data_IF_545943786947
#
_entry.id   IF_545943786947
#
_cell.length_a   1.000
_cell.length_b   1.000
_cell.length_c   1.000
_cell.angle_alpha   90.00
_cell.angle_beta   90.00
_cell.angle_gamma   90.00
#
_symmetry.space_group_name_H-M   'P 1'
#
loop_
_entity.id
_entity.type
_entity.pdbx_description
1 polymer ?
#
# COMPACT_ATOMS: atom_id res chain seq x y z
N UNK A 1 20.84 -11.98 -8.64
CA UNK A 1 20.18 -12.94 -8.80
C UNK A 1 19.63 -14.61 -9.62
N UNK A 2 19.85 -15.31 -9.75
CA UNK A 2 19.30 -15.90 -10.79
C UNK A 2 17.94 -15.60 -10.82
N UNK A 3 17.61 -15.87 -12.15
CA UNK A 3 16.44 -15.95 -12.83
C UNK A 3 15.28 -17.16 -12.36
N UNK A 4 15.75 -17.77 -11.98
CA UNK A 4 14.61 -19.09 -11.08
C UNK A 4 13.92 -18.85 -9.93
N UNK A 5 13.82 -17.79 -9.42
CA UNK A 5 12.84 -17.28 -8.28
C UNK A 5 11.43 -16.87 -9.54
N UNK A 6 11.76 -16.28 -10.52
CA UNK A 6 10.64 -15.65 -11.28
C UNK A 6 9.83 -16.76 -12.04
N UNK A 7 9.98 -18.11 -11.95
CA UNK A 7 9.09 -19.42 -12.30
C UNK A 7 8.34 -20.06 -11.15
N UNK A 8 8.78 -19.15 -9.82
CA UNK A 8 7.94 -20.14 -8.69
C UNK A 8 6.43 -19.62 -8.42
N UNK A 9 5.83 -20.12 -8.17
CA UNK A 9 4.15 -19.59 -7.51
C UNK A 9 4.43 -18.46 -6.39
N UNK A 10 3.37 -17.50 -6.29
CA UNK A 10 3.45 -16.03 -5.27
C UNK A 10 3.92 -16.63 -4.28
N UNK A 11 3.45 -17.87 -3.76
CA UNK A 11 3.45 -18.26 -2.17
C UNK A 11 4.68 -18.61 -2.12
N UNK A 12 5.12 -19.63 -2.40
CA UNK A 12 6.78 -19.87 -2.84
C UNK A 12 7.86 -19.01 -2.69
N UNK A 13 7.48 -17.78 -3.30
CA UNK A 13 8.18 -16.32 -3.53
C UNK A 13 8.06 -16.14 -2.31
N UNK A 14 7.15 -15.77 -1.97
CA UNK A 14 6.50 -14.88 -0.35
C UNK A 14 7.63 -15.26 0.76
N UNK A 15 7.86 -17.05 0.82
CA UNK A 15 8.54 -17.33 1.93
C UNK A 15 10.32 -17.36 1.74
N UNK A 16 10.26 -17.65 0.28
CA UNK A 16 11.86 -18.12 -0.23
C UNK A 16 12.85 -17.04 -1.08
N UNK A 17 12.39 -15.66 -1.35
CA UNK A 17 12.76 -14.48 -2.26
C UNK A 17 13.44 -14.24 -1.01
N UNK A 18 15.14 -13.77 -1.56
CA UNK A 18 15.18 -12.69 -0.52
C UNK A 18 16.16 -13.49 0.82
N UNK A 19 15.59 -14.90 1.02
CA UNK A 19 15.41 -15.99 1.93
C UNK A 19 16.74 -16.98 1.75
N UNK A 20 17.68 -16.79 1.89
CA UNK A 20 18.53 -18.22 1.60
C UNK A 20 19.24 -18.36 2.68
N UNK A 21 19.30 -19.86 2.76
CA UNK A 21 20.04 -20.30 4.37
C UNK A 21 21.53 -19.22 4.29
N UNK A 22 21.76 -18.82 5.66
CA UNK A 22 23.24 -18.73 6.04
C UNK A 22 24.39 -19.09 5.82
N UNK A 23 25.42 -19.06 4.68
CA UNK A 23 26.10 -19.89 4.38
C UNK A 23 27.31 -20.01 5.61
N UNK A 24 27.55 -19.01 6.56
CA UNK A 24 28.38 -19.23 7.87
C UNK A 24 27.54 -20.46 8.52
N UNK A 25 26.28 -20.35 9.12
CA UNK A 25 26.13 -20.86 9.97
C UNK A 25 24.41 -22.11 9.68
N UNK A 26 24.11 -22.08 8.95
CA UNK A 26 22.91 -22.60 8.17
C UNK A 26 21.98 -22.00 8.79
N UNK A 27 21.37 -21.45 9.10
CA UNK A 27 20.13 -20.58 9.56
C UNK A 27 19.41 -20.52 8.28
N UNK A 28 18.40 -20.87 8.78
CA UNK A 28 17.44 -21.12 7.70
C UNK A 28 16.48 -19.96 7.24
N UNK A 29 16.11 -19.14 8.38
CA UNK A 29 16.02 -17.49 8.09
C UNK A 29 16.84 -16.74 8.46
N UNK A 30 16.57 -15.26 7.62
CA UNK A 30 17.91 -14.58 7.76
C UNK A 30 18.32 -13.82 9.18
N UNK A 31 19.26 -13.75 9.24
CA UNK A 31 19.63 -13.70 10.67
C UNK A 31 19.65 -11.45 10.70
N UNK A 32 19.36 -11.30 11.89
CA UNK A 32 19.17 -9.86 12.26
C UNK A 32 20.62 -9.17 12.68
N UNK A 33 20.74 -8.42 11.61
CA UNK A 33 22.32 -7.87 11.46
C UNK A 33 21.95 -6.64 12.14
N UNK A 34 21.62 -5.96 13.69
CA UNK A 34 21.51 -5.43 14.19
C UNK A 34 22.53 -4.39 14.50
N UNK A 35 23.49 -3.90 14.01
CA UNK A 35 25.05 -3.62 13.84
C UNK A 35 24.85 -2.10 12.55
N UNK A 36 25.64 -1.07 13.08
CA UNK A 36 25.91 0.15 12.26
C UNK A 36 26.77 -0.15 11.19
N UNK A 37 27.85 -0.78 11.36
CA UNK A 37 29.19 -0.64 10.31
C UNK A 37 29.88 -2.05 10.36
N UNK A 38 30.29 -2.35 8.90
CA UNK A 38 30.83 -3.47 8.81
C UNK A 38 32.92 -3.36 8.57
N UNK A 39 33.07 -4.46 9.12
CA UNK A 39 35.01 -4.69 8.68
C UNK A 39 34.72 -4.76 7.00
N UNK A 40 35.97 -3.83 6.52
CA UNK A 40 36.37 -4.00 5.78
C UNK A 40 37.83 -5.21 5.73
N UNK A 41 38.02 -5.49 4.65
CA UNK A 41 39.37 -5.82 4.22
C UNK A 41 40.42 -5.56 3.61
N UNK A 42 41.16 -4.32 4.30
CA UNK A 42 41.95 -3.12 3.75
C UNK A 42 40.67 -1.87 2.97
N UNK A 43 41.27 -0.92 3.15
CA UNK A 43 40.92 0.50 2.81
C UNK A 43 39.57 0.21 1.44
N UNK A 44 38.43 0.18 1.41
CA UNK A 44 37.43 -0.31 0.24
C UNK A 44 37.34 -1.74 0.16
N UNK A 45 37.80 -2.36 0.62
CA UNK A 45 38.02 -3.99 0.37
C UNK A 45 36.64 -4.57 1.35
N UNK A 46 35.65 -4.24 0.65
CA UNK A 46 34.16 -4.40 1.21
C UNK A 46 33.87 -6.09 1.05
N UNK A 47 32.98 -6.55 2.63
CA UNK A 47 32.54 -7.97 2.53
C UNK A 47 31.35 -7.88 1.88
N UNK A 48 30.78 -8.96 1.24
CA UNK A 48 29.70 -9.08 0.58
C UNK A 48 28.66 -7.54 -0.13
N UNK A 49 29.36 -6.50 -0.25
CA UNK A 49 28.72 -5.24 -0.30
C UNK A 49 28.33 -4.21 0.51
N UNK A 50 28.21 -4.49 2.12
CA UNK A 50 28.09 -3.74 3.27
C UNK A 50 29.27 -3.24 3.53
N UNK A 51 29.37 -2.02 4.13
CA UNK A 51 29.80 -0.87 4.67
C UNK A 51 29.32 -0.26 6.12
N UNK A 52 28.22 -0.16 5.51
CA UNK A 52 27.55 0.73 7.10
C UNK A 52 25.88 0.80 6.74
N UNK A 53 25.01 0.58 7.72
CA UNK A 53 24.02 0.21 8.01
C UNK A 53 22.81 1.29 7.10
N UNK A 54 23.27 2.59 6.98
CA UNK A 54 22.06 3.55 6.46
C UNK A 54 22.58 3.13 4.79
N UNK A 55 23.60 2.94 4.09
CA UNK A 55 23.77 2.43 2.71
C UNK A 55 22.66 1.11 2.46
N UNK A 56 23.27 0.09 3.14
CA UNK A 56 22.92 -1.06 2.67
C UNK A 56 23.16 -1.81 4.13
N UNK A 57 22.34 -3.08 4.34
CA UNK A 57 22.58 -4.22 5.47
C UNK A 57 21.34 -5.28 5.11
N UNK A 58 22.34 -6.69 5.43
CA UNK A 58 21.58 -8.07 4.67
C UNK A 58 20.44 -8.15 5.10
N UNK A 59 19.92 -7.91 6.45
CA UNK A 59 18.54 -7.67 6.93
C UNK A 59 17.49 -6.98 5.98
N UNK A 60 17.64 -5.82 6.13
CA UNK A 60 17.18 -5.12 4.67
C UNK A 60 17.15 -5.64 3.17
N UNK A 61 18.33 -5.93 2.94
CA UNK A 61 18.56 -6.27 1.67
C UNK A 61 17.49 -7.48 1.50
N UNK A 62 17.52 -8.34 2.56
CA UNK A 62 16.59 -9.76 1.88
C UNK A 62 15.44 -9.37 2.27
N UNK A 63 14.51 -8.55 2.72
CA UNK A 63 13.19 -7.35 2.73
C UNK A 63 13.16 -7.12 0.95
N UNK A 64 14.09 -6.31 0.83
CA UNK A 64 14.32 -5.51 -0.41
C UNK A 64 13.79 -6.45 -1.93
N UNK A 65 15.06 -7.62 -1.55
CA UNK A 65 15.02 -8.42 -2.40
C UNK A 65 13.47 -9.21 -2.46
N UNK A 66 12.74 -9.90 -1.46
CA UNK A 66 11.60 -10.55 -1.28
C UNK A 66 10.64 -9.27 -2.06
N UNK A 67 10.40 -8.36 -1.56
CA UNK A 67 9.41 -7.19 -2.09
C UNK A 67 9.27 -6.87 -3.41
N UNK A 68 10.97 -6.69 -4.26
CA UNK A 68 11.26 -6.59 -5.93
C UNK A 68 10.60 -8.54 -6.49
N UNK A 69 10.35 -8.94 -5.50
CA UNK A 69 10.36 -10.36 -6.42
C UNK A 69 8.97 -10.78 -6.04
N UNK A 70 8.10 -10.05 -5.53
CA UNK A 70 6.62 -10.71 -5.11
C UNK A 70 5.96 -9.14 -6.50
N UNK A 71 6.45 -8.17 -6.50
CA UNK A 71 5.28 -7.31 -7.53
C UNK A 71 6.12 -7.59 -8.97
N UNK A 72 7.21 -8.63 -8.74
CA UNK A 72 7.85 -8.43 -10.38
C UNK A 72 8.72 -7.28 -10.66
N UNK A 73 8.92 -6.46 -9.78
CA UNK A 73 10.15 -5.29 -10.22
C UNK A 73 11.76 -5.95 -10.43
N UNK A 74 12.28 -4.60 -10.67
CA UNK A 74 13.92 -4.57 -10.60
C UNK A 74 14.50 -4.46 -9.56
N UNK A 75 13.94 -3.76 -8.50
CA UNK A 75 14.91 -2.98 -7.65
C UNK A 75 13.80 -2.94 -6.51
N UNK A 76 13.49 -3.36 -5.31
CA UNK A 76 13.00 -3.27 -4.05
C UNK A 76 13.67 -2.08 -3.07
N UNK A 77 13.28 -1.36 -2.42
CA UNK A 77 13.73 -0.63 -1.34
C UNK A 77 12.92 -0.01 -0.57
N UNK A 78 13.47 -0.51 0.81
CA UNK A 78 12.62 -0.26 2.13
C UNK A 78 12.98 0.83 3.17
N UNK A 79 11.67 1.29 3.65
CA UNK A 79 11.71 2.78 4.19
C UNK A 79 10.98 2.72 5.62
N UNK A 80 11.58 3.63 6.37
CA UNK A 80 10.69 3.63 7.85
C UNK A 80 9.56 4.08 8.14
N UNK A 81 8.79 4.06 6.84
CA UNK A 81 7.10 4.65 6.57
C UNK A 81 7.02 4.56 5.49
N UNK A 82 5.78 4.11 4.80
CA UNK A 82 4.63 4.34 3.63
C UNK A 82 4.75 5.88 3.27
N UNK A 83 5.13 7.13 4.62
CA UNK A 83 5.27 8.44 3.67
C UNK A 83 6.47 8.56 3.68
N UNK A 84 7.52 7.84 4.30
CA UNK A 84 9.09 7.63 4.07
C UNK A 84 9.34 7.62 2.78
N UNK A 85 8.68 6.78 2.55
CA UNK A 85 8.83 5.76 0.91
C UNK A 85 8.36 6.78 -0.11
N UNK A 86 7.36 7.69 0.00
CA UNK A 86 6.44 8.70 -0.82
C UNK A 86 7.34 9.82 -0.89
N UNK A 87 7.84 10.53 0.32
CA UNK A 87 8.76 11.62 0.57
C UNK A 87 10.15 11.25 -0.68
N UNK A 88 10.81 10.34 -0.33
CA UNK A 88 12.15 9.75 -1.23
C UNK A 88 11.36 10.18 -2.87
N UNK A 89 10.57 8.92 -3.20
CA UNK A 89 9.87 8.57 -4.40
C UNK A 89 9.50 10.44 -5.32
N UNK A 90 8.89 11.35 -4.39
CA UNK A 90 8.59 12.66 -4.56
C UNK A 90 9.92 13.10 -5.05
N UNK A 91 10.71 13.62 -4.48
CA UNK A 91 12.37 14.45 -4.00
C UNK A 91 13.03 13.79 -4.79
N UNK A 92 13.03 12.28 -5.56
CA UNK A 92 13.96 11.61 -6.52
C UNK A 92 13.41 12.25 -7.86
N UNK A 93 11.89 12.20 -8.10
CA UNK A 93 11.29 12.14 -9.72
C UNK A 93 11.17 13.87 -9.92
N UNK A 94 11.27 14.65 -9.01
CA UNK A 94 10.52 15.79 -9.07
C UNK A 94 11.34 16.72 -8.72
N UNK A 95 11.32 17.62 -9.76
CA UNK A 95 12.18 19.34 -9.44
C UNK A 95 11.22 20.57 -9.32
N UNK A 96 11.20 21.90 -8.65
CA UNK A 96 10.43 22.65 -8.53
C UNK A 96 10.18 23.33 -9.80
N UNK A 97 8.51 23.58 -9.99
CA UNK A 97 8.14 23.22 -11.32
C UNK A 97 7.42 22.11 -12.00
N UNK A 98 8.02 21.23 -11.68
CA UNK A 98 7.13 20.19 -12.15
C UNK A 98 5.85 19.89 -11.47
N UNK A 99 4.90 19.24 -12.27
CA UNK A 99 3.46 18.79 -12.02
C UNK A 99 3.09 17.29 -11.94
N UNK A 100 2.07 17.03 -11.05
CA UNK A 100 1.69 15.72 -10.82
C UNK A 100 0.50 15.69 -10.72
N UNK A 101 0.10 14.45 -11.16
CA UNK A 101 -1.47 14.23 -11.05
C UNK A 101 -1.96 13.11 -9.81
N UNK A 102 -2.68 13.79 -8.91
CA UNK A 102 -3.32 13.23 -7.73
C UNK A 102 -4.49 12.86 -7.75
N UNK A 103 -5.13 11.60 -7.42
CA UNK A 103 -6.29 10.84 -7.47
C UNK A 103 -7.35 12.30 -6.61
N UNK A 104 -8.71 11.72 -6.53
CA UNK A 104 -9.53 12.63 -5.91
C UNK A 104 -10.23 12.23 -5.09
N UNK A 105 -9.87 10.62 -4.49
CA UNK A 105 -10.14 9.97 -3.53
C UNK A 105 -8.74 9.40 -3.29
N UNK A 106 -7.90 9.76 -2.05
CA UNK A 106 -6.96 8.71 -1.73
C UNK A 106 -6.24 8.86 -0.36
N UNK A 107 -5.27 8.56 0.33
CA UNK A 107 -5.16 8.87 1.55
C UNK A 107 -4.71 9.90 2.29
N UNK A 108 -5.35 10.24 2.71
CA UNK A 108 -5.32 11.87 3.67
C UNK A 108 -3.85 12.02 4.10
N UNK A 109 -3.10 11.19 4.34
CA UNK A 109 -1.25 11.47 4.64
C UNK A 109 -0.83 12.06 3.20
N UNK A 110 -1.01 11.33 2.18
CA UNK A 110 -0.44 11.44 0.97
C UNK A 110 -1.10 12.86 0.25
N UNK A 111 -2.35 13.21 0.31
CA UNK A 111 -2.80 14.50 0.06
C UNK A 111 -1.91 15.70 0.94
N UNK A 112 -1.91 15.15 2.13
CA UNK A 112 -1.49 16.42 3.25
C UNK A 112 0.24 16.38 2.49
N UNK A 113 1.15 15.37 2.37
CA UNK A 113 2.65 15.23 1.90
C UNK A 113 1.94 16.38 0.61
N UNK A 114 1.35 16.01 -0.45
CA UNK A 114 1.33 17.04 -1.71
C UNK A 114 0.92 18.12 -1.47
N UNK A 115 -0.03 18.83 -0.85
CA UNK A 115 -0.70 19.80 -0.50
C UNK A 115 0.19 20.97 0.72
N UNK A 116 0.73 20.04 1.76
CA UNK A 116 1.18 20.87 2.88
C UNK A 116 2.83 20.89 2.39
N UNK A 117 3.57 19.73 1.92
CA UNK A 117 5.20 19.70 1.98
C UNK A 117 5.72 20.38 0.88
N UNK A 118 5.17 18.99 -0.46
CA UNK A 118 5.65 19.14 -2.06
C UNK A 118 5.10 20.52 -2.32
N UNK A 119 4.32 21.34 -2.19
CA UNK A 119 3.91 22.51 -2.63
C UNK A 119 4.83 23.62 -2.30
N UNK A 120 5.15 23.78 -0.95
CA UNK A 120 6.17 25.02 -0.88
C UNK A 120 7.65 24.53 -1.23
N UNK A 121 7.65 23.17 -1.85
CA UNK A 121 8.80 23.30 -2.75
C UNK A 121 8.60 23.69 -4.35
N UNK A 122 7.57 23.71 -5.02
CA UNK A 122 7.39 24.23 -5.77
C UNK A 122 6.91 23.79 -6.92
N UNK A 123 6.42 22.57 -6.48
CA UNK A 123 5.71 21.39 -7.28
C UNK A 123 4.66 21.62 -7.64
N UNK A 124 3.94 21.78 -8.54
CA UNK A 124 2.43 22.23 -8.71
C UNK A 124 1.64 20.82 -8.60
N UNK A 125 0.71 20.65 -8.34
CA UNK A 125 -0.23 19.22 -8.96
C UNK A 125 -1.81 19.47 -8.78
N UNK A 126 -2.24 19.03 -9.22
CA UNK A 126 -3.91 18.48 -9.99
C UNK A 126 -4.72 17.30 -9.50
N UNK A 127 -5.91 17.37 -9.29
CA UNK A 127 -6.88 16.41 -8.91
C UNK A 127 -7.50 15.86 -9.99
N UNK A 128 -7.35 14.53 -10.43
CA UNK A 128 -8.23 14.13 -11.18
C UNK A 128 -8.94 12.85 -10.41
N UNK A 129 -10.29 12.21 -11.51
CA UNK A 129 -10.95 11.27 -10.84
C UNK A 129 -10.34 9.77 -11.60
N UNK A 130 -9.58 9.05 -11.24
CA UNK A 130 -8.55 8.37 -11.86
C UNK A 130 -9.25 7.08 -12.49
N UNK A 131 -10.51 6.88 -11.93
CA UNK A 131 -11.13 5.63 -12.53
C UNK A 131 -11.99 6.47 -13.77
N UNK A 132 -11.91 7.62 -13.84
CA UNK A 132 -12.06 8.27 -15.37
C UNK A 132 -10.53 8.63 -16.70
N UNK A 133 -10.60 7.62 -16.99
CA UNK A 133 -8.97 7.62 -17.81
C UNK A 133 -8.73 8.71 -18.58
N UNK A 134 -10.52 9.87 -18.99
CA UNK A 134 -10.66 11.09 -19.67
C UNK A 134 -10.41 11.87 -18.54
N UNK A 135 -10.69 11.98 -17.60
CA UNK A 135 -10.49 13.06 -16.34
C UNK A 135 -8.91 13.03 -16.40
N UNK A 136 -7.78 11.53 -16.38
CA UNK A 136 -6.56 11.67 -16.08
C UNK A 136 -5.85 12.55 -17.20
N UNK A 137 -6.36 12.55 -18.26
CA UNK A 137 -6.23 12.99 -19.49
C UNK A 137 -5.83 14.52 -19.68
N UNK A 138 -7.24 15.25 -19.15
CA UNK A 138 -7.52 16.55 -19.00
C UNK A 138 -6.71 16.83 -17.78
N UNK A 139 -6.09 16.19 -16.61
CA UNK A 139 -5.41 17.14 -16.21
C UNK A 139 -4.15 17.14 -16.23
N UNK A 140 -3.58 16.46 -16.97
CA UNK A 140 -2.28 16.75 -17.96
C UNK A 140 -1.83 18.10 -17.93
N UNK A 141 -0.32 18.19 -17.91
CA UNK A 141 0.19 19.84 -18.21
C UNK A 141 1.25 19.16 -19.40
N UNK A 142 1.93 20.40 -19.66
CA UNK A 142 3.19 20.12 -20.42
C UNK A 142 4.41 19.35 -19.54
N UNK A 143 4.39 19.88 -18.52
CA UNK A 143 5.29 19.65 -17.05
C UNK A 143 4.74 18.66 -16.32
N UNK A 144 3.88 17.80 -16.63
CA UNK A 144 3.75 16.61 -15.89
C UNK A 144 4.84 15.43 -16.15
N UNK A 145 5.33 15.35 -14.53
CA UNK A 145 6.05 14.52 -14.32
C UNK A 145 5.53 12.67 -14.11
N UNK A 146 4.40 12.92 -13.04
CA UNK A 146 4.29 11.54 -12.25
C UNK A 146 2.79 11.86 -12.38
N UNK A 147 2.14 10.74 -12.70
CA UNK A 147 0.70 10.39 -12.37
C UNK A 147 0.85 9.37 -11.04
N UNK A 148 -0.17 9.67 -10.35
CA UNK A 148 -0.24 8.99 -8.76
C UNK A 148 -1.58 8.53 -8.78
N UNK A 149 -1.44 6.85 -8.84
CA UNK A 149 -2.96 6.09 -8.64
C UNK A 149 -2.42 5.32 -7.53
N UNK A 150 -4.07 5.47 -6.90
CA UNK A 150 -4.42 4.50 -5.07
C UNK A 150 -5.54 3.96 -6.18
N UNK A 151 -5.35 2.21 -5.78
CA UNK A 151 -6.53 1.42 -6.56
C UNK A 151 -6.21 0.06 -5.93
N UNK A 152 -7.21 -0.69 -5.12
CA UNK A 152 -8.49 0.27 -4.41
C UNK A 152 -8.26 1.88 -3.70
N UNK A 153 -8.68 2.61 -4.09
CA UNK A 153 -8.80 3.66 -3.01
C UNK A 153 -9.04 3.65 -1.05
N UNK A 154 -8.58 4.38 -0.61
CA UNK A 154 -8.79 4.83 0.83
C UNK A 154 -9.50 6.12 1.28
N UNK A 155 -10.70 5.84 1.79
CA UNK A 155 -11.69 4.89 2.05
C UNK A 155 -12.35 4.45 1.26
N UNK A 156 -12.96 4.86 0.20
CA UNK A 156 -14.05 5.07 -0.85
C UNK A 156 -14.34 3.66 -1.87
N UNK A 157 -12.74 2.90 -1.70
CA UNK A 157 -12.70 1.63 -3.03
C UNK A 157 -13.01 1.60 -4.21
N UNK A 158 -12.84 3.27 -4.78
CA UNK A 158 -12.48 3.92 -5.99
C UNK A 158 -11.69 2.84 -6.85
N UNK A 159 -11.73 2.57 -8.06
CA UNK A 159 -11.07 1.37 -9.03
C UNK A 159 -10.68 2.22 -10.33
N UNK A 160 -9.00 2.10 -10.18
CA UNK A 160 -8.57 3.14 -11.68
C UNK A 160 -7.89 1.85 -12.45
N UNK A 161 -8.52 1.62 -13.56
CA UNK A 161 -7.94 0.71 -14.90
C UNK A 161 -6.47 0.66 -14.97
N UNK A 162 -5.49 -0.03 -14.21
CA UNK A 162 -4.10 0.37 -14.06
C UNK A 162 -3.68 0.52 -15.50
N UNK A 163 -4.01 -0.26 -16.21
CA UNK A 163 -3.30 -0.28 -17.77
C UNK A 163 -3.54 0.71 -18.51
N UNK A 164 -4.87 1.08 -18.55
CA UNK A 164 -5.30 2.77 -19.22
C UNK A 164 -5.00 3.66 -19.00
N UNK A 165 -4.43 3.91 -17.77
CA UNK A 165 -3.30 4.99 -17.08
C UNK A 165 -1.91 4.77 -17.47
N UNK A 166 -1.68 3.82 -17.06
CA UNK A 166 -0.32 3.53 -17.65
C UNK A 166 -0.44 3.95 -19.41
N UNK A 167 -1.02 3.43 -20.16
CA UNK A 167 -1.05 4.65 -21.48
C UNK A 167 -0.76 5.48 -21.72
N UNK A 168 -1.62 6.20 -20.99
CA UNK A 168 -1.92 8.09 -20.89
C UNK A 168 -0.46 8.26 -20.02
N UNK A 169 0.25 7.32 -19.19
CA UNK A 169 1.51 8.36 -18.34
C UNK A 169 2.29 8.25 -19.59
N UNK A 170 2.46 6.93 -20.28
CA UNK A 170 3.68 6.83 -21.61
C UNK A 170 2.92 7.88 -22.69
N UNK A 171 2.38 7.98 -22.72
CA UNK A 171 2.04 9.07 -24.56
C UNK A 171 2.31 10.27 -23.84
N UNK A 172 2.53 11.03 -22.29
CA UNK A 172 2.77 12.40 -21.93
C UNK A 172 4.02 12.08 -21.56
N UNK A 173 5.14 10.82 -21.50
CA UNK A 173 6.20 10.94 -21.17
C UNK A 173 6.33 11.41 -19.55
N UNK A 174 5.28 10.90 -18.76
CA UNK A 174 5.41 10.71 -17.35
C UNK A 174 5.04 9.51 -16.58
N UNK A 175 5.71 9.48 -15.34
CA UNK A 175 5.74 8.18 -14.58
C UNK A 175 4.17 7.62 -14.32
N UNK A 176 4.08 6.56 -14.01
CA UNK A 176 3.45 5.85 -13.75
C UNK A 176 3.81 5.27 -12.24
N UNK A 177 2.93 5.78 -10.52
CA UNK A 177 3.24 5.59 -9.76
C UNK A 177 1.84 5.43 -8.83
N UNK A 178 1.83 3.50 -8.68
CA UNK A 178 0.88 3.24 -8.19
C UNK A 178 0.73 2.98 -6.53
N UNK A 179 0.05 3.30 -6.11
CA UNK A 179 0.42 3.13 -4.27
C UNK A 179 -0.42 1.68 -4.39
N UNK A 180 -0.33 0.68 -4.02
CA UNK A 180 -0.89 -0.79 -3.93
C UNK A 180 -1.46 -1.44 -2.41
N UNK A 181 -1.22 -0.60 -1.35
CA UNK A 181 -0.98 -0.75 -0.44
C UNK A 181 -2.49 -1.99 0.36
N UNK A 182 -3.30 -1.33 -0.24
CA UNK A 182 -4.75 -1.66 0.09
C UNK A 182 -4.80 -3.69 -0.54
N UNK A 183 -4.33 -3.65 -2.01
CA UNK A 183 -4.18 -4.99 -2.97
C UNK A 183 -3.27 -5.78 -1.92
N UNK A 184 -2.00 -5.16 -1.66
CA UNK A 184 -0.86 -6.19 -1.65
C UNK A 184 -0.39 -6.65 -3.02
N UNK A 185 0.67 -7.01 -3.29
CA UNK A 185 1.52 -8.11 -4.33
C UNK A 185 0.78 -9.00 -3.92
N UNK A 186 -0.20 -9.71 -3.37
CA UNK A 186 -0.83 -10.98 -3.85
C UNK A 186 -2.19 -11.06 -4.24
N UNK A 187 -2.72 -9.84 -4.30
CA UNK A 187 -3.78 -9.39 -5.45
C UNK A 187 -4.09 -8.63 -6.39
N UNK A 188 -3.05 -7.60 -6.26
CA UNK A 188 -2.05 -7.19 -7.91
C UNK A 188 -1.39 -6.87 -7.75
N UNK A 189 -1.04 -7.14 -8.94
CA UNK A 189 0.95 -6.46 -9.47
C UNK A 189 0.82 -5.59 -10.37
N UNK A 190 0.62 -4.20 -10.06
CA UNK A 190 0.92 -2.77 -11.25
C UNK A 190 1.73 -2.76 -11.65
N UNK A 191 2.86 -3.26 -11.91
CA UNK A 191 4.10 -3.61 -12.60
C UNK A 191 3.68 -4.49 -13.87
N UNK A 192 3.44 -5.49 -13.84
CA UNK A 192 2.79 -6.36 -15.06
C UNK A 192 1.29 -5.51 -16.00
N UNK A 193 1.03 -4.66 -15.26
CA UNK A 193 -0.38 -3.53 -15.77
C UNK A 193 0.71 -2.38 -16.16
N UNK A 194 1.86 -2.29 -16.15
CA UNK A 194 2.87 -1.16 -17.15
C UNK A 194 2.94 0.07 -16.08
N UNK A 195 2.89 -0.05 -14.72
CA UNK A 195 3.46 0.61 -13.43
C UNK A 195 4.66 1.06 -13.53
N UNK A 196 5.58 2.41 -13.78
CA UNK A 196 6.72 2.06 -13.19
C UNK A 196 7.24 2.13 -12.09
N UNK A 197 6.45 2.85 -10.84
CA UNK A 197 7.22 2.40 -9.50
C UNK A 197 5.94 1.90 -8.91
N UNK A 198 5.88 1.16 -7.67
CA UNK A 198 4.93 0.62 -7.21
C UNK A 198 5.09 1.11 -5.41
N UNK A 199 4.37 1.83 -4.38
CA UNK A 199 4.50 2.01 -3.59
C UNK A 199 3.62 1.36 -2.39
N UNK A 200 4.17 0.60 -1.34
CA UNK A 200 3.43 -0.11 -0.19
C UNK A 200 3.69 0.79 0.87
N UNK A 201 2.66 1.19 2.14
CA UNK A 201 2.88 0.98 3.64
C UNK A 201 2.69 -0.64 3.86
N UNK A 202 4.17 -0.81 4.13
CA UNK A 202 4.18 -1.87 4.76
C UNK A 202 3.72 -2.55 6.29
N UNK A 203 3.30 -1.65 7.24
CA UNK A 203 2.59 -1.01 8.09
C UNK A 203 1.03 -2.03 7.94
N UNK A 204 0.76 -2.11 7.11
CA UNK A 204 -0.63 -2.85 6.88
C UNK A 204 -0.70 -4.27 6.26
N UNK A 205 -0.94 -4.73 5.14
CA UNK A 205 -0.71 -6.21 4.62
C UNK A 205 0.20 -7.26 4.91
N UNK A 206 1.61 -6.62 4.94
CA UNK A 206 2.62 -7.26 4.21
C UNK A 206 2.89 -7.60 5.81
N UNK A 207 3.07 -6.25 6.78
CA UNK A 207 3.56 -6.67 8.08
C UNK A 207 2.60 -7.67 8.77
N UNK A 208 1.09 -7.36 8.66
CA UNK A 208 0.02 -8.09 9.08
C UNK A 208 -0.06 -8.25 9.94
N UNK A 209 0.62 -7.25 11.28
CA UNK A 209 0.20 -8.37 12.58
C UNK A 209 0.61 -6.65 13.80
N UNK A 210 0.00 -5.83 12.52
CA UNK A 210 0.33 -4.24 13.91
C UNK A 210 1.02 -4.18 14.57
N UNK A 211 2.63 -4.26 14.27
CA UNK A 211 3.82 -3.92 15.42
C UNK A 211 4.94 -3.78 15.10
N UNK A 212 4.58 -3.13 13.35
CA UNK A 212 5.35 -2.56 12.51
C UNK A 212 5.24 -1.64 11.87
N UNK A 213 5.98 -0.35 11.91
CA UNK A 213 5.97 1.07 11.07
C UNK A 213 6.95 0.81 9.46
N UNK A 214 6.45 0.81 8.65
CA UNK A 214 7.68 0.53 7.35
C UNK A 214 7.07 1.07 6.10
N UNK A 215 7.41 1.34 5.27
CA UNK A 215 7.37 1.65 3.29
C UNK A 215 8.41 0.73 2.40
N UNK A 216 7.67 0.72 1.35
CA UNK A 216 8.64 0.32 0.18
C UNK A 216 8.56 0.76 -1.20
N UNK A 217 9.20 1.02 -1.97
CA UNK A 217 9.14 1.17 -3.16
C UNK A 217 10.09 0.15 -4.06
N UNK A 218 9.15 -0.25 -5.03
CA UNK A 218 9.61 -1.01 -6.20
C UNK A 218 9.69 -0.59 -7.37
N UNK A 219 10.65 -0.39 -8.11
CA UNK A 219 10.80 0.00 -9.43
C UNK A 219 11.13 -1.04 -10.36
N UNK A 220 10.25 -0.90 -11.40
CA UNK A 220 9.93 -1.83 -12.68
C UNK A 220 11.36 -1.74 -13.78
N UNK A 221 12.29 -0.35 -13.41
CA UNK A 221 13.45 -0.46 -14.26
C UNK A 221 14.62 -0.47 -13.47
N UNK A 222 15.58 -0.69 -13.21
CA UNK A 222 16.61 -0.52 -13.04
C UNK A 222 17.61 0.31 -12.40
N UNK A 223 17.32 1.30 -13.63
CA UNK A 223 18.28 2.79 -13.24
C UNK A 223 17.45 3.48 -12.23
N UNK A 224 15.90 3.69 -12.59
CA UNK A 224 15.20 4.06 -11.83
C UNK A 224 15.45 3.46 -10.11
N UNK A 225 15.52 2.65 -9.76
CA UNK A 225 15.65 1.78 -8.75
C UNK A 225 16.75 2.50 -8.00
N UNK A 226 17.83 2.59 -9.20
CA UNK A 226 19.22 2.78 -7.93
C UNK A 226 19.56 4.40 -7.78
N UNK A 227 18.73 5.52 -8.77
CA UNK A 227 18.10 6.55 -8.29
C UNK A 227 17.69 7.17 -7.34
N UNK A 228 16.78 6.01 -7.00
CA UNK A 228 15.53 5.91 -5.53
C UNK A 228 16.54 5.38 -4.60
N UNK A 229 17.55 4.68 -4.60
CA UNK A 229 18.46 3.99 -3.96
C UNK A 229 19.76 5.13 -3.08
N UNK A 230 19.99 5.91 -4.13
CA UNK A 230 20.80 6.91 -3.94
C UNK A 230 20.41 8.02 -3.07
N UNK A 231 18.78 8.20 -3.42
CA UNK A 231 17.75 9.25 -2.63
C UNK A 231 17.75 8.46 -1.00
N UNK A 232 17.33 6.92 -1.26
CA UNK A 232 16.99 7.02 0.31
C UNK A 232 18.63 6.46 1.16
N UNK A 233 19.46 6.55 0.69
CA UNK A 233 20.89 6.48 1.49
C UNK A 233 21.42 7.97 1.65
N UNK A 234 20.87 8.88 0.93
CA UNK A 234 21.19 10.19 0.83
C UNK A 234 20.20 11.15 2.35
N UNK A 235 19.14 10.50 2.27
CA UNK A 235 17.94 10.75 3.21
C UNK A 235 17.88 10.60 4.44
N UNK A 236 17.82 8.91 4.27
CA UNK A 236 18.50 8.69 5.64
C UNK A 236 17.23 7.29 6.27
N UNK A 237 15.64 7.72 5.52
CA UNK A 237 14.61 7.18 6.07
C UNK A 237 14.87 5.84 5.70
N UNK A 238 15.79 4.94 6.15
CA UNK A 238 15.85 3.34 5.89
C UNK A 238 14.77 2.74 7.05
N UNK A 239 14.28 1.18 6.38
CA UNK A 239 13.91 0.65 7.69
C UNK A 239 14.90 0.53 8.48
N UNK A 240 14.44 0.29 10.00
CA UNK A 240 15.27 -1.06 10.89
C UNK A 240 15.86 -2.21 10.42
N UNK A 241 16.94 -3.14 10.52
CA UNK A 241 16.66 -4.40 10.42
C UNK A 241 15.79 -4.95 11.76
N UNK A 242 15.58 -4.87 12.84
CA UNK A 242 14.58 -5.59 13.02
C UNK A 242 13.07 -5.38 12.54
N UNK A 243 12.31 -3.83 12.25
CA UNK A 243 11.46 -3.83 11.21
C UNK A 243 11.37 -4.68 10.30
N UNK A 244 12.64 -4.88 9.36
CA UNK A 244 12.57 -5.23 7.99
C UNK A 244 12.69 -7.10 8.52
N UNK A 245 12.71 -7.39 9.50
CA UNK A 245 13.15 -8.37 9.92
C UNK A 245 11.15 -8.89 10.42
N UNK A 246 10.56 -8.26 11.08
CA UNK A 246 9.06 -8.69 11.74
C UNK A 246 8.44 -8.34 9.97
N UNK A 247 8.63 -7.49 9.30
CA UNK A 247 7.82 -7.54 7.65
C UNK A 247 8.41 -8.29 6.96
N UNK A 248 9.63 -9.18 6.97
CA UNK A 248 9.63 -10.49 6.60
C UNK A 248 8.77 -11.40 6.92
N UNK A 249 8.65 -11.99 8.05
CA UNK A 249 8.29 -12.61 8.99
C UNK A 249 6.76 -12.73 8.34
N UNK A 250 6.44 -11.45 8.46
CA UNK A 250 4.70 -11.33 7.97
C UNK A 250 4.73 -11.49 6.60
N UNK A 251 5.05 -11.47 5.63
CA UNK A 251 5.07 -11.37 4.49
C UNK A 251 4.86 -13.40 4.04
N UNK A 252 5.63 -14.41 5.14
CA UNK A 252 5.31 -15.39 5.04
C UNK A 252 3.86 -15.79 4.78
N UNK A 253 3.14 -15.61 5.51
CA UNK A 253 1.43 -15.72 5.83
C UNK A 253 0.71 -14.62 4.80
N UNK A 254 1.42 -13.95 4.10
CA UNK A 254 0.54 -12.71 3.02
C UNK A 254 -0.53 -13.54 2.53
N UNK A 255 -0.26 -14.67 1.87
CA UNK A 255 -1.47 -15.42 0.67
C UNK A 255 -2.36 -16.31 1.53
N UNK A 256 -2.26 -16.46 2.53
CA UNK A 256 -3.12 -17.15 3.48
C UNK A 256 -4.24 -16.15 4.28
N UNK A 257 -3.46 -15.27 4.62
CA UNK A 257 -4.28 -13.90 5.36
C UNK A 257 -4.59 -13.44 4.57
N UNK A 258 -4.51 -13.01 3.36
CA UNK A 258 -5.03 -12.26 2.01
C UNK A 258 -7.12 -13.05 1.70
N UNK A 259 -6.29 -14.43 1.71
CA UNK A 259 -7.50 -15.27 1.13
C UNK A 259 -8.52 -15.01 2.37
N UNK A 260 -8.34 -15.45 3.33
CA UNK A 260 -8.89 -15.58 4.28
C UNK A 260 -9.83 -13.71 4.67
N UNK A 261 -9.11 -12.60 4.43
CA UNK A 261 -9.14 -11.21 4.46
C UNK A 261 -10.19 -11.02 3.63
N UNK A 262 -10.44 -11.57 2.43
CA UNK A 262 -11.08 -11.59 1.27
C UNK A 262 -12.41 -12.25 1.36
N UNK A 263 -12.23 -14.02 1.62
CA UNK A 263 -13.24 -14.42 2.47
C UNK A 263 -14.18 -13.41 3.43
N UNK A 264 -13.53 -13.15 4.38
CA UNK A 264 -14.40 -12.83 5.61
C UNK A 264 -15.15 -11.30 4.76
N UNK A 265 -14.33 -10.61 3.91
CA UNK A 265 -14.66 -9.38 3.68
C UNK A 265 -16.25 -9.24 2.65
N UNK A 266 -15.91 -10.52 1.66
CA UNK A 266 -17.28 -10.77 0.90
C UNK A 266 -18.28 -10.95 1.78
N UNK A 267 -18.62 -11.94 2.79
CA UNK A 267 -19.42 -12.29 3.86
C UNK A 267 -19.90 -10.98 4.40
N UNK A 268 -18.73 -10.19 4.84
CA UNK A 268 -18.82 -8.65 5.54
C UNK A 268 -19.88 -8.05 4.28
N UNK A 269 -19.32 -7.67 2.87
CA UNK A 269 -20.06 -6.86 2.73
C UNK A 269 -21.70 -7.20 2.24
N UNK A 270 -21.95 -8.62 1.73
CA UNK A 270 -22.84 -9.01 1.65
C UNK A 270 -24.11 -9.05 2.86
N UNK A 271 -23.87 -9.13 4.05
CA UNK A 271 -24.64 -8.88 5.07
C UNK A 271 -24.96 -7.37 5.09
N UNK A 272 -23.71 -6.55 4.83
CA UNK A 272 -24.45 -4.97 5.05
C UNK A 272 -25.19 -4.71 3.95
N UNK A 273 -25.19 -5.59 2.70
CA UNK A 273 -25.69 -5.01 1.65
C UNK A 273 -27.68 -5.47 1.69
N UNK A 274 -27.73 -5.93 3.03
CA UNK A 274 -29.00 -6.34 2.87
C UNK A 274 -29.55 -6.04 4.18
N UNK A 275 -28.97 -5.12 5.02
CA UNK A 275 -29.27 -4.47 6.40
C UNK A 275 -29.62 -3.15 6.21
N UNK A 276 -30.55 -3.14 6.62
CA UNK A 276 -31.52 -1.80 6.65
C UNK A 276 -31.60 -0.64 6.98
N UNK A 277 -30.36 -0.65 8.01
CA UNK A 277 -29.74 0.64 8.06
C UNK A 277 -28.41 0.86 7.32
N UNK A 278 -28.27 0.14 6.73
CA UNK A 278 -27.22 0.48 5.65
C UNK A 278 -27.72 1.21 4.22
N UNK A 279 -27.14 2.14 3.81
CA UNK A 279 -27.63 2.81 2.30
C UNK A 279 -26.63 2.54 1.31
N UNK A 280 -25.56 2.05 1.78
CA UNK A 280 -24.44 1.63 0.36
C UNK A 280 -23.49 1.41 1.14
N UNK A 281 -23.03 0.15 0.58
CA UNK A 281 -21.80 -0.34 0.81
C UNK A 281 -20.65 -0.37 -0.44
N UNK A 282 -19.26 0.51 0.00
CA UNK A 282 -18.52 0.32 -0.85
C UNK A 282 -17.79 -0.60 -0.78
N UNK A 283 -17.55 -1.84 -1.42
CA UNK A 283 -16.25 -3.19 -1.95
C UNK A 283 -16.45 -3.57 -3.18
N UNK A 284 -14.92 -3.91 -3.89
CA UNK A 284 -14.69 -3.94 -5.31
C UNK A 284 -15.53 -5.45 -5.28
N UNK A 285 -15.56 -6.10 -4.88
CA UNK A 285 -16.35 -7.78 -5.60
C UNK A 285 -17.69 -7.51 -5.14
N UNK A 286 -18.84 -6.41 -5.03
CA UNK A 286 -20.23 -6.23 -5.97
C UNK A 286 -20.58 -5.84 -6.95
N UNK A 287 -21.16 -6.36 -7.20
CA UNK A 287 -21.26 -6.29 -9.12
C UNK A 287 -22.07 -4.82 -9.17
N UNK A 288 -22.54 -4.13 -8.60
CA UNK A 288 -23.07 -2.93 -8.57
C UNK A 288 -21.93 -1.78 -8.20
N UNK A 289 -20.69 -2.18 -7.59
CA UNK A 289 -19.69 -1.30 -7.59
C UNK A 289 -18.85 -0.66 -8.35
N UNK A 290 -19.11 0.75 -8.61
CA UNK A 290 -18.18 1.06 -9.82
C UNK A 290 -16.86 1.07 -10.05
N UNK A 291 -16.54 0.34 -10.89
CA UNK A 291 -15.47 -0.74 -11.42
C UNK A 291 -15.22 -1.78 -10.81
N UNK A 292 -16.50 -2.77 -10.47
CA UNK A 292 -16.14 -3.92 -10.65
C UNK A 292 -15.78 -4.94 -11.29
N UNK A 293 -15.90 -4.86 -12.60
CA UNK A 293 -15.13 -5.16 -13.91
C UNK A 293 -13.94 -5.02 -14.07
N UNK A 294 -13.16 -3.58 -13.63
CA UNK A 294 -11.94 -3.74 -13.70
C UNK A 294 -11.52 -4.39 -12.51
N UNK A 295 -11.57 -4.15 -11.52
CA UNK A 295 -11.06 -4.63 -10.16
C UNK A 295 -10.79 -6.29 -10.78
N UNK A 296 -12.26 -7.17 -11.29
CA UNK A 296 -12.14 -8.35 -11.48
C UNK A 296 -11.07 -9.17 -12.34
N UNK A 297 -10.74 -7.81 -13.65
CA UNK A 297 -9.94 -8.33 -14.39
C UNK A 297 -8.60 -7.78 -14.17
N UNK A 298 -8.08 -7.03 -12.93
CA UNK A 298 -6.58 -6.73 -12.60
C UNK A 298 -6.74 -6.97 -11.39
N UNK A 299 -7.31 -7.46 -10.38
CA UNK A 299 -7.25 -8.14 -8.64
C UNK A 299 -7.20 -9.39 -8.99
N UNK A 300 -6.80 -10.37 -8.33
CA UNK A 300 -7.43 -12.15 -7.66
C UNK A 300 -8.09 -11.90 -7.00
N UNK A 301 -8.53 -11.62 -6.03
CA UNK A 301 -10.06 -11.31 -5.47
C UNK A 301 -9.70 -9.70 -4.75
N UNK A 302 -10.92 -9.23 -3.69
CA UNK A 302 -11.04 -7.65 -4.19
C UNK A 302 -10.52 -7.37 -2.50
N UNK A 303 -9.75 -7.88 -1.63
CA UNK A 303 -9.47 -7.62 -0.52
C UNK A 303 -10.29 -7.45 0.68
N UNK A 304 -9.35 -7.04 1.88
CA UNK A 304 -9.74 -7.05 2.84
C UNK A 304 -10.95 -5.85 3.70
N UNK A 305 -10.90 -5.21 3.03
CA UNK A 305 -11.51 -3.42 3.40
C UNK A 305 -12.90 -3.77 2.85
N UNK A 306 -14.04 -2.80 3.72
CA UNK A 306 -15.44 -2.76 3.11
C UNK A 306 -15.52 -1.45 3.82
N UNK A 307 -16.19 -0.61 3.21
CA UNK A 307 -16.70 0.81 3.56
C UNK A 307 -18.41 0.69 3.49
N UNK A 308 -18.82 1.24 4.51
CA UNK A 308 -20.41 1.34 3.86
C UNK A 308 -21.20 2.67 5.03
N UNK A 309 -22.26 3.43 4.06
CA UNK A 309 -22.70 3.96 4.68
C UNK A 309 -23.82 3.92 5.60
N UNK A 310 -24.67 5.17 6.77
CA UNK A 310 -25.10 4.08 7.59
C UNK A 310 -26.51 5.35 7.41
N UNK A 311 -27.83 4.99 7.72
CA UNK A 311 -28.82 5.77 7.76
C UNK A 311 -28.78 6.49 9.03
N UNK A 312 -29.01 7.82 9.15
CA UNK A 312 -29.43 8.21 10.56
C UNK A 312 -28.15 9.72 10.65
N UNK A 313 -27.04 9.60 9.70
CA UNK A 313 -26.15 10.40 9.10
C UNK A 313 -24.68 10.44 9.97
N UNK A 314 -24.38 10.89 10.71
CA UNK A 314 -23.02 11.32 11.19
C UNK A 314 -22.29 10.72 12.30
N UNK A 315 -23.86 10.65 13.63
CA UNK A 315 -23.74 10.43 14.50
C UNK A 315 -24.07 8.80 14.81
N UNK A 316 -24.89 8.48 13.61
CA UNK A 316 -25.07 7.05 14.17
C UNK A 316 -24.11 6.53 13.35
N UNK A 317 -23.22 6.50 12.39
CA UNK A 317 -22.01 6.03 11.60
C UNK A 317 -20.92 5.89 12.88
N UNK A 318 -20.79 7.48 13.84
CA UNK A 318 -20.33 7.22 15.13
C UNK A 318 -20.35 5.79 15.90
N UNK A 319 -21.84 5.79 16.25
CA UNK A 319 -22.16 5.04 17.66
C UNK A 319 -22.22 3.72 17.01
N UNK A 320 -21.99 3.04 15.41
CA UNK A 320 -21.83 1.91 15.03
C UNK A 320 -20.42 1.71 15.56
N UNK A 321 -19.43 2.38 15.02
CA UNK A 321 -18.44 2.19 15.16
C UNK A 321 -17.91 2.10 17.43
N UNK A 322 -18.63 2.86 17.98
CA UNK A 322 -18.61 2.64 19.34
C UNK A 322 -19.29 1.13 19.99
N UNK A 323 -20.03 0.92 19.41
CA UNK A 323 -20.99 0.05 19.96
C UNK A 323 -20.14 -1.54 19.42
N UNK A 324 -18.94 -1.57 18.65
CA UNK A 324 -18.96 -3.07 18.05
C UNK A 324 -17.60 -3.70 19.34
N UNK A 325 -17.62 -4.78 19.59
CA UNK A 325 -17.14 -5.47 20.35
C UNK A 325 -15.98 -6.25 20.13
N UNK A 326 -16.04 -6.85 18.71
CA UNK A 326 -14.69 -7.56 18.20
C UNK A 326 -14.07 -6.64 16.98
N UNK A 327 -14.90 -5.85 16.04
CA UNK A 327 -13.55 -4.70 15.26
C UNK A 327 -13.46 -3.82 16.68
N UNK A 328 -12.04 -3.93 16.88
CA UNK A 328 -11.53 -2.95 17.54
C UNK A 328 -11.73 -1.21 17.07
N UNK A 329 -12.00 0.40 17.46
CA UNK A 329 -12.19 1.01 17.19
C UNK A 329 -10.83 1.77 17.52
N UNK A 330 -10.33 2.07 15.47
CA UNK A 330 -8.63 2.24 15.58
C UNK A 330 -8.79 2.33 14.23
N UNK A 331 -7.68 3.51 14.41
CA UNK A 331 -6.64 3.72 12.88
C UNK A 331 -5.72 2.81 12.55
N UNK A 332 -5.58 2.53 10.95
CA UNK A 332 -4.71 1.55 10.64
C UNK A 332 -5.41 0.69 10.18
N UNK A 333 -5.18 -0.18 9.22
CA UNK A 333 -5.87 -1.18 8.42
C UNK A 333 -4.80 -2.64 8.75
N UNK A 334 -5.03 -3.90 7.68
CA UNK A 334 -4.62 -4.85 7.47
C UNK A 334 -3.51 -5.74 8.07
N UNK A 335 -3.72 -5.29 9.48
CA UNK A 335 -3.39 -6.72 10.60
C UNK A 335 -4.37 -7.60 10.47
N UNK A 336 -4.16 -8.68 11.13
CA UNK A 336 -5.03 -10.07 11.57
C UNK A 336 -6.49 -9.78 12.28
N UNK A 337 -5.96 -9.15 13.04
CA UNK A 337 -7.72 -8.53 13.65
C UNK A 337 -8.15 -7.43 13.28
N UNK A 338 -9.40 -7.59 13.24
CA UNK A 338 -10.42 -6.79 12.44
C UNK A 338 -10.70 -5.15 13.19
N UNK A 339 -10.35 -4.21 12.65
CA UNK A 339 -10.43 -3.14 12.98
C UNK A 339 -11.96 -2.08 12.17
N UNK A 340 -12.25 -0.87 13.13
CA UNK A 340 -13.19 0.08 12.44
C UNK A 340 -12.73 1.24 12.50
N UNK A 341 -13.52 1.69 11.96
CA UNK A 341 -13.34 3.67 11.77
C UNK A 341 -14.33 4.42 11.86
N UNK A 342 -14.26 5.89 11.99
CA UNK A 342 -14.94 6.81 11.53
C UNK A 342 -13.99 7.75 10.81
N UNK A 343 -14.16 7.23 9.09
CA UNK A 343 -12.66 8.44 8.37
C UNK A 343 -12.83 9.83 8.59
N UNK A 344 -13.95 10.50 8.67
CA UNK A 344 -14.17 11.77 8.97
C UNK A 344 -13.68 12.42 10.18
N UNK A 345 -13.53 11.56 11.06
CA UNK A 345 -12.94 11.97 12.71
C UNK A 345 -11.95 11.90 12.60
N UNK A 346 -11.37 10.54 12.10
CA UNK A 346 -9.93 9.74 12.18
C UNK A 346 -8.86 10.13 11.26
N UNK A 347 -8.86 9.35 10.39
CA UNK A 347 -7.75 8.90 9.31
C UNK A 347 -7.72 9.86 8.26
N UNK A 348 -9.15 10.37 7.71
CA UNK A 348 -9.62 11.78 6.72
C UNK A 348 -9.36 12.69 7.39
N UNK A 349 -9.40 12.83 8.67
CA UNK A 349 -9.05 14.83 9.74
C UNK A 349 -8.76 15.74 8.35
N UNK A 350 -7.65 15.39 7.69
CA UNK A 350 -6.88 16.19 7.35
C UNK A 350 -7.26 16.87 6.07
N UNK A 351 -8.19 16.27 5.21
CA UNK A 351 -8.99 16.36 3.68
C UNK A 351 -10.17 16.99 4.30
N UNK A 352 -10.43 17.06 5.22
CA UNK A 352 -11.99 18.45 5.57
C UNK A 352 -11.78 19.65 4.94
N UNK A 353 -12.93 20.25 4.17
CA UNK A 353 -13.02 21.05 3.39
C UNK A 353 -12.41 21.14 1.92
N UNK A 354 -12.10 19.74 1.73
CA UNK A 354 -11.29 19.83 -0.06
C UNK A 354 -11.74 19.17 -0.63
N UNK A 355 -12.04 18.72 -2.23
CA UNK A 355 -12.37 17.97 -2.84
C UNK A 355 -12.48 16.18 -2.78
N UNK A 356 -11.42 15.80 -1.50
CA UNK A 356 -10.84 14.52 -0.91
C UNK A 356 -12.19 14.32 0.14
N UNK A 357 -13.04 15.16 0.49
CA UNK A 357 -13.80 15.02 1.70
C UNK A 357 -14.27 14.05 1.49
N UNK A 358 -14.42 12.99 2.88
CA UNK A 358 -15.00 11.49 3.10
C UNK A 358 -16.42 11.98 3.27
N UNK A 359 -17.60 11.10 2.97
CA UNK A 359 -19.39 11.32 3.37
C UNK A 359 -19.30 11.10 4.97
N UNK A 360 -19.47 11.84 5.48
CA UNK A 360 -20.03 12.27 7.49
C UNK A 360 -20.58 10.87 7.92
N UNK A 361 -21.39 10.17 7.06
CA UNK A 361 -22.14 9.17 7.26
C UNK A 361 -21.47 7.49 7.01
N UNK A 362 -20.30 7.86 6.83
CA UNK A 362 -19.25 6.62 6.03
C UNK A 362 -18.66 5.96 7.39
N UNK A 363 -18.69 4.56 7.39
CA UNK A 363 -17.94 3.68 8.07
C UNK A 363 -16.91 2.75 7.00
N UNK A 364 -15.91 2.60 7.90
CA UNK A 364 -14.62 2.02 7.14
C UNK A 364 -14.03 0.89 8.71
N UNK A 365 -14.58 -0.63 7.33
CA UNK A 365 -13.78 -1.45 8.36
C UNK A 365 -12.54 -2.38 7.50
N UNK A 366 -11.48 -2.67 7.89
CA UNK A 366 -10.28 -3.33 8.06
C UNK A 366 -11.01 -4.83 8.71
N UNK A 367 -11.44 -5.89 7.57
CA UNK A 367 -12.02 -6.89 8.22
C UNK A 367 -10.75 -8.19 8.08
N UNK A 368 -10.54 -8.70 9.46
CA UNK A 368 -10.03 -9.09 10.04
C UNK A 368 -9.58 -10.84 9.64
N UNK A 369 -9.08 -11.76 9.84
CA UNK A 369 -8.90 -13.57 9.61
C UNK A 369 -9.96 -13.92 11.06
N UNK A 370 -10.54 -13.16 11.87
CA UNK A 370 -11.80 -14.14 12.86
C UNK A 370 -12.69 -14.77 12.51
N UNK A 371 -13.03 -15.86 12.92
CA UNK A 371 -14.36 -16.63 12.36
C UNK A 371 -15.26 -15.91 12.11
N UNK A 372 -15.81 -16.06 10.84
CA UNK A 372 -16.42 -14.96 10.08
C UNK A 372 -17.92 -14.79 10.71
N UNK A 373 -17.99 -15.95 11.24
CA UNK A 373 -19.50 -15.60 12.02
C UNK A 373 -19.88 -14.91 12.91
N UNK A 374 -18.27 -14.87 13.65
CA UNK A 374 -18.18 -13.79 15.28
C UNK A 374 -18.41 -12.62 14.41
N UNK A 375 -17.61 -12.12 13.18
CA UNK A 375 -17.17 -10.67 12.56
C UNK A 375 -18.71 -10.05 12.24
N UNK A 376 -20.00 -11.47 11.59
CA UNK A 376 -21.04 -10.84 11.05
C UNK A 376 -21.87 -10.72 12.52
N UNK A 377 -22.00 -11.16 13.76
CA UNK A 377 -22.68 -10.82 14.98
C UNK A 377 -22.16 -9.75 15.58
N UNK A 378 -20.87 -9.57 15.69
CA UNK A 378 -20.60 -7.91 15.99
C UNK A 378 -21.12 -7.35 15.05
N UNK A 379 -21.01 -6.91 13.98
CA UNK A 379 -21.62 -5.66 13.02
C UNK A 379 -23.03 -5.30 12.84
N UNK A 380 -24.15 -6.85 13.05
CA UNK A 380 -24.98 -6.75 13.20
C UNK A 380 -25.52 -6.13 14.72
N UNK A 381 -25.06 -6.07 15.48
CA UNK A 381 -25.56 -5.75 16.78
C UNK A 381 -25.23 -4.63 17.11
N UNK A 382 -23.77 -4.41 16.04
CA UNK A 382 -23.55 -2.70 16.40
C UNK A 382 -24.20 -1.67 15.32
N UNK A 383 -25.06 -2.25 14.49
CA UNK A 383 -25.88 -1.77 13.82
C UNK A 383 -27.12 -1.69 14.26
N UNK A 384 -27.99 -2.73 14.80
CA UNK A 384 -28.64 -2.61 15.99
C UNK A 384 -30.48 -2.97 15.29
#
# INVERSE_FOLDING_TARGET
MSDHHNLHSFETRAIHAGNTADPLTGAVVPPIYQVSTYKQDGVGGLRGGYEYSRSANPTRTALEENLAALEGGRRGLAFASGLAAEDCLLRTLLEPGDHVVIPNDAYGGTFRLFAKVVSRWGVEWSVANTSDPASVRAALTPKTKVIWVETPSNPLLGITDIAAVAEIARGAGARLVVDNTFASPYLQQPIALGADIVVHSLTKYMGGHSDVVGGALIAADAAVGEELAYHQNAMGAVAGPFDAWLVLRGIKTLPVRMDRHSENATRVAEMLTRHPKVTQVLYPGLPDHPGHETAAKQMKHFGGMVSFRVTGGEEAAVEVCNRAKLFTLGESLGGVESLIEHPGRMTHASVAGSALEVPADLVRVSVGIEAGDDLLADLQQALG
#
